data_IF_013655400129
#
_entry.id   IF_013655400129
#
_cell.length_a   1.000
_cell.length_b   1.000
_cell.length_c   1.000
_cell.angle_alpha   90.00
_cell.angle_beta   90.00
_cell.angle_gamma   90.00
#
_symmetry.space_group_name_H-M   'P 1'
#
loop_
_entity.id
_entity.type
_entity.pdbx_description
1 polymer ?
#
# COMPACT_ATOMS: atom_id res chain seq x y z
N UNK A 1 -25.06 -13.63 6.98
CA UNK A 1 -24.22 -13.08 6.96
C UNK A 1 -24.19 -11.93 8.15
N UNK A 2 -22.83 -12.40 8.54
CA UNK A 2 -23.40 -11.58 10.09
C UNK A 2 -22.28 -10.82 9.89
N UNK A 3 -22.00 -9.50 10.76
CA UNK A 3 -21.14 -7.75 10.61
C UNK A 3 -19.51 -8.48 10.71
N UNK A 4 -19.33 -9.95 11.78
CA UNK A 4 -18.04 -10.19 11.30
C UNK A 4 -17.70 -10.43 10.18
N UNK A 5 -18.24 -11.20 9.06
CA UNK A 5 -17.83 -11.68 8.27
C UNK A 5 -17.98 -10.89 6.84
N UNK A 6 -18.37 -9.26 7.30
CA UNK A 6 -18.72 -7.81 6.67
C UNK A 6 -17.34 -7.66 7.11
N UNK A 7 -17.54 -7.57 7.77
CA UNK A 7 -15.63 -6.70 8.53
C UNK A 7 -14.56 -7.54 8.03
N UNK A 8 -14.30 -9.02 7.74
CA UNK A 8 -13.53 -9.50 7.25
C UNK A 8 -13.46 -8.69 6.09
N UNK A 9 -14.76 -8.81 5.22
CA UNK A 9 -14.60 -8.79 3.68
C UNK A 9 -14.04 -7.54 3.48
N UNK A 10 -14.15 -6.42 4.29
CA UNK A 10 -13.41 -5.00 4.65
C UNK A 10 -12.09 -4.87 4.59
N UNK A 11 -11.50 -5.72 5.19
CA UNK A 11 -9.74 -6.27 5.07
C UNK A 11 -8.66 -6.07 3.89
N UNK A 12 -9.63 -7.41 3.47
CA UNK A 12 -9.34 -7.81 1.90
C UNK A 12 -9.68 -7.30 0.88
N UNK A 13 -10.07 -5.67 1.05
CA UNK A 13 -10.32 -4.98 -0.26
C UNK A 13 -9.07 -4.02 -0.67
N UNK A 14 -8.85 -4.54 -2.16
CA UNK A 14 -8.30 -4.18 -2.80
C UNK A 14 -8.35 -2.50 -3.08
N UNK A 15 -7.61 -1.15 -2.81
CA UNK A 15 -7.61 -0.03 -2.43
C UNK A 15 -6.94 0.67 -3.80
N UNK A 16 -7.69 1.86 -4.00
CA UNK A 16 -6.76 2.46 -5.14
C UNK A 16 -6.24 3.87 -5.05
N UNK A 17 -4.89 4.43 -5.27
CA UNK A 17 -5.26 6.25 -5.17
C UNK A 17 -5.03 6.59 -6.32
N UNK A 18 -5.09 7.79 -7.14
CA UNK A 18 -4.67 8.36 -8.30
C UNK A 18 -3.48 9.77 -8.33
N UNK A 19 -2.48 9.36 -8.64
CA UNK A 19 -1.36 9.75 -8.90
C UNK A 19 -1.15 10.65 -9.63
N UNK A 20 -0.92 11.83 -10.39
CA UNK A 20 -0.87 12.40 -11.92
C UNK A 20 -1.19 12.20 -12.94
N UNK A 21 -2.52 11.52 -12.40
CA UNK A 21 -3.95 10.92 -13.68
C UNK A 21 -4.17 9.42 -13.35
N UNK A 22 -2.87 8.80 -13.20
CA UNK A 22 -2.54 7.19 -12.92
C UNK A 22 -3.35 6.44 -12.07
N UNK A 23 -3.79 5.61 -12.16
CA UNK A 23 -4.66 4.50 -10.94
C UNK A 23 -3.39 3.67 -9.98
N UNK A 24 -3.19 3.62 -9.36
CA UNK A 24 -2.30 2.94 -8.51
C UNK A 24 -3.16 1.70 -7.00
N UNK A 25 -3.10 0.51 -7.34
CA UNK A 25 -3.90 -0.43 -6.74
C UNK A 25 -2.73 -0.76 -5.06
N UNK A 26 -3.47 -1.21 -3.97
CA UNK A 26 -2.68 -1.49 -2.46
C UNK A 26 -4.12 -2.20 -1.66
N UNK A 27 -3.38 -2.54 -0.83
CA UNK A 27 -3.79 -3.38 0.27
C UNK A 27 -3.27 -2.49 1.33
N UNK A 28 -4.43 -2.57 2.53
CA UNK A 28 -4.09 -1.84 3.75
C UNK A 28 -2.49 -3.02 4.43
N UNK A 29 -2.10 -2.42 5.16
CA UNK A 29 -0.95 -2.78 5.76
C UNK A 29 -1.30 -3.85 6.65
N UNK A 30 -1.27 -5.01 7.00
CA UNK A 30 -1.70 -5.53 7.93
C UNK A 30 -0.34 -5.80 9.07
N UNK A 31 -0.51 -6.35 10.11
CA UNK A 31 0.45 -6.58 11.32
C UNK A 31 1.46 -7.30 11.29
N UNK A 32 1.65 -8.65 10.45
CA UNK A 32 2.57 -9.44 9.99
C UNK A 32 3.51 -8.46 9.12
N UNK A 33 3.04 -8.11 8.07
CA UNK A 33 3.61 -7.41 7.19
C UNK A 33 4.83 -5.92 7.65
N UNK A 34 3.60 -5.21 8.47
CA UNK A 34 4.52 -3.85 9.29
C UNK A 34 5.81 -4.51 9.86
N UNK A 35 5.39 -5.65 10.47
CA UNK A 35 6.57 -6.66 11.69
C UNK A 35 8.08 -6.89 10.27
N UNK A 36 7.55 -7.73 9.16
CA UNK A 36 8.21 -7.33 8.39
C UNK A 36 9.22 -5.83 7.58
N UNK A 37 8.27 -4.82 8.10
CA UNK A 37 8.39 -3.91 7.52
C UNK A 37 9.61 -3.26 8.30
N UNK A 38 9.39 -3.65 9.60
CA UNK A 38 10.12 -3.11 10.76
C UNK A 38 11.55 -3.69 10.58
N UNK A 39 11.53 -4.79 10.29
CA UNK A 39 12.86 -5.19 9.82
C UNK A 39 13.90 -5.24 8.97
N UNK A 40 13.33 -4.18 8.00
CA UNK A 40 14.10 -3.40 7.09
C UNK A 40 14.68 -2.60 7.79
N UNK A 41 16.20 -1.79 7.07
CA UNK A 41 16.49 -0.96 7.93
C UNK A 41 15.72 0.34 7.49
N UNK A 42 16.21 1.44 8.53
CA UNK A 42 14.62 2.67 8.62
C UNK A 42 14.90 3.40 7.00
N UNK A 43 15.88 3.33 6.69
CA UNK A 43 16.03 3.98 5.46
C UNK A 43 15.12 3.48 3.84
N UNK A 44 15.07 2.21 4.30
CA UNK A 44 14.19 1.00 3.26
C UNK A 44 12.17 0.95 3.99
N UNK A 45 12.21 1.41 4.99
CA UNK A 45 11.09 1.29 5.32
C UNK A 45 9.84 2.04 4.50
N UNK A 46 9.94 2.62 3.48
CA UNK A 46 8.82 2.96 2.35
C UNK A 46 8.86 2.43 1.14
N UNK A 47 10.25 1.44 0.86
CA UNK A 47 9.97 0.65 -0.18
C UNK A 47 9.97 -0.67 0.85
N UNK A 48 10.11 -1.09 1.38
CA UNK A 48 9.32 -2.50 2.17
C UNK A 48 7.68 -2.11 2.64
N UNK A 49 7.29 -1.17 2.70
CA UNK A 49 5.66 -0.98 2.31
C UNK A 49 5.10 -1.08 1.74
N UNK A 50 6.19 -0.35 0.61
CA UNK A 50 5.29 -0.27 -0.58
C UNK A 50 5.45 -1.64 -1.88
N UNK A 51 6.52 -2.36 -1.22
CA UNK A 51 6.83 -3.85 -1.75
C UNK A 51 5.52 -4.78 -1.19
N UNK A 52 5.19 -4.64 0.42
CA UNK A 52 4.63 -5.72 0.70
C UNK A 52 2.95 -5.35 0.45
N UNK A 53 2.46 -4.02 -0.24
CA UNK A 53 1.08 -4.18 -0.03
C UNK A 53 0.34 -3.22 -1.16
N UNK A 54 1.46 -2.87 -2.18
CA UNK A 54 1.16 -2.39 -3.72
C UNK A 54 0.78 -3.87 -4.33
N UNK A 55 0.08 -3.97 -5.13
CA UNK A 55 -0.82 -4.72 -6.05
C UNK A 55 -1.78 -4.56 -7.29
N UNK A 56 -1.56 -5.77 -8.29
CA UNK A 56 -2.17 -5.44 -9.80
C UNK A 56 -3.80 -5.13 -9.10
N UNK A 57 -4.85 -4.61 -9.99
CA UNK A 57 -5.74 -5.18 -9.65
C UNK A 57 -6.65 -6.10 -9.37
N UNK A 58 -6.34 -7.06 -9.80
CA UNK A 58 -6.88 -8.36 -8.74
C UNK A 58 -5.84 -8.72 -7.51
N UNK A 59 -5.32 -7.69 -7.05
CA UNK A 59 -4.75 -8.01 -5.76
C UNK A 59 -3.28 -8.74 -5.81
N UNK A 60 -2.83 -9.46 -6.65
CA UNK A 60 -1.55 -9.73 -7.22
C UNK A 60 -0.33 -8.67 -6.59
N UNK A 61 0.89 -9.02 -5.74
CA UNK A 61 1.73 -8.31 -5.13
C UNK A 61 2.45 -7.70 -6.49
N UNK A 62 3.10 -6.59 -6.70
CA UNK A 62 3.66 -6.26 -8.11
C UNK A 62 5.03 -6.61 -7.66
N UNK A 63 5.73 -6.65 -6.47
CA UNK A 63 6.97 -6.29 -6.10
C UNK A 63 6.53 -7.15 -5.02
N UNK A 64 8.09 -7.74 -4.53
CA UNK A 64 7.96 -8.82 -2.74
C UNK A 64 8.81 -8.19 -2.24
N UNK A 65 9.83 -9.14 -1.28
CA UNK A 65 10.41 -8.32 0.11
C UNK A 65 12.06 -8.79 -0.55
N UNK A 66 11.88 -8.94 -1.50
CA UNK A 66 13.26 -9.08 -2.15
C UNK A 66 13.88 -8.31 -3.21
N UNK A 67 12.72 -7.42 -3.62
CA UNK A 67 13.15 -7.18 -5.02
C UNK A 67 12.97 -5.64 -4.22
N UNK A 68 13.46 -4.63 -3.16
CA UNK A 68 13.64 -3.68 -2.83
C UNK A 68 14.20 -2.79 -3.75
N UNK A 69 15.54 -3.75 -4.12
CA UNK A 69 16.51 -2.60 -4.88
C UNK A 69 15.82 -1.76 -6.07
N UNK A 70 14.66 -2.55 -6.89
CA UNK A 70 14.28 -2.64 -7.81
C UNK A 70 12.91 -1.16 -7.16
N UNK A 71 12.44 -1.26 -5.93
CA UNK A 71 11.29 -0.53 -5.74
C UNK A 71 12.27 1.13 -5.55
N UNK A 72 13.21 1.07 -5.10
CA UNK A 72 14.00 2.08 -4.67
C UNK A 72 14.56 2.60 -5.91
N UNK A 73 14.28 2.29 -7.54
CA UNK A 73 14.57 2.72 -8.37
C UNK A 73 13.17 3.70 -8.58
N UNK A 74 12.39 3.45 -7.99
CA UNK A 74 11.20 4.37 -8.54
C UNK A 74 11.05 5.77 -8.04
N UNK A 75 10.28 6.26 -9.06
CA UNK A 75 10.24 8.08 -8.10
C UNK A 75 9.85 7.87 -6.62
N UNK A 76 10.41 8.54 -5.89
CA UNK A 76 10.09 8.71 -4.42
C UNK A 76 8.75 9.58 -4.42
N UNK A 77 8.31 9.82 -4.88
CA UNK A 77 6.98 10.76 -4.76
C UNK A 77 5.93 9.81 -5.05
N UNK A 78 6.39 8.78 -5.96
CA UNK A 78 5.06 7.69 -6.45
C UNK A 78 5.05 6.72 -5.03
N UNK A 79 6.05 6.61 -4.52
CA UNK A 79 6.44 5.52 -3.53
C UNK A 79 6.07 6.53 -2.11
N UNK A 80 6.06 7.42 -1.94
CA UNK A 80 5.53 8.21 -0.84
C UNK A 80 4.00 7.98 -0.93
N UNK A 81 3.29 8.87 -1.73
CA UNK A 81 2.13 9.12 -2.03
C UNK A 81 1.49 7.40 -1.69
N UNK A 82 1.91 6.39 -2.67
CA UNK A 82 1.06 5.31 -1.94
C UNK A 82 1.15 4.66 -0.71
N UNK A 83 2.24 5.22 -0.19
CA UNK A 83 3.06 4.40 1.52
C UNK A 83 1.81 5.33 2.03
N UNK A 84 1.46 6.70 1.99
CA UNK A 84 0.51 7.34 2.66
C UNK A 84 -1.10 6.96 2.70
N UNK A 85 -1.22 6.50 1.51
CA UNK A 85 -2.67 5.93 0.86
C UNK A 85 -2.31 4.93 1.82
N UNK A 86 -1.78 3.82 1.49
CA UNK A 86 -1.81 2.80 2.41
C UNK A 86 -2.10 2.65 4.35
N UNK A 87 -1.15 3.61 4.83
CA UNK A 87 -1.37 3.92 6.65
C UNK A 87 -2.88 4.81 6.56
N UNK A 88 -3.28 5.87 5.96
CA UNK A 88 -4.04 6.76 6.01
C UNK A 88 -5.24 6.80 5.23
N UNK A 89 -5.60 5.93 4.10
CA UNK A 89 -6.42 5.42 2.95
C UNK A 89 -6.65 6.97 2.47
N UNK A 90 -7.21 6.38 1.53
CA UNK A 90 -7.22 7.20 0.30
C UNK A 90 -8.71 8.56 0.72
N UNK A 91 -8.57 9.11 2.44
CA UNK A 91 -9.95 9.93 2.98
C UNK A 91 -9.88 11.35 2.72
N UNK A 92 -8.81 11.36 1.77
CA UNK A 92 -8.68 13.10 1.47
C UNK A 92 -9.31 13.03 -0.14
N UNK A 93 -10.64 12.88 -0.26
CA UNK A 93 -11.24 13.49 -1.41
C UNK A 93 -10.77 15.19 -0.87
N UNK A 94 -10.29 15.92 -1.66
CA UNK A 94 -10.74 17.17 -1.27
C UNK A 94 -12.16 17.82 -0.95
N UNK A 95 -12.14 18.05 0.12
CA UNK A 95 -13.34 18.61 0.69
C UNK A 95 -13.63 20.47 -0.01
N UNK A 96 -14.35 19.80 -1.19
CA UNK A 96 -14.72 21.10 -1.72
C UNK A 96 -14.92 22.15 -0.64
N UNK A 97 -14.18 22.95 -0.33
CA UNK A 97 -14.43 24.41 -0.03
C UNK A 97 -13.92 25.65 0.22
#
# INVERSE_FOLDING_TARGET
>A
MSIKERLLKLKDHIHTVEIDGEKYYYKHMTAPQLAIAQSCKSEQMNSAVFALCACEEDGSPIFTIEELDEVEELPISLVSKVVDAIFNGNEKKPQDA
#
